data_IF_050096650580
#
_entry.id   IF_050096650580
#
_cell.length_a   1.000
_cell.length_b   1.000
_cell.length_c   1.000
_cell.angle_alpha   90.00
_cell.angle_beta   90.00
_cell.angle_gamma   90.00
#
_symmetry.space_group_name_H-M   'P 1'
#
loop_
_entity.id
_entity.type
_entity.pdbx_description
1 polymer ?
#
# COMPACT_ATOMS: atom_id res chain seq x y z
N UNK A 1 12.37 -8.10 22.63
CA UNK A 1 12.06 -6.95 22.08
C UNK A 1 12.24 -5.56 22.59
N UNK A 2 12.88 -4.07 21.63
CA UNK A 2 13.05 -3.33 22.59
C UNK A 2 11.68 -2.41 22.48
N UNK A 3 11.43 -1.91 23.96
CA UNK A 3 10.45 -0.75 23.94
C UNK A 3 10.79 0.38 23.17
N UNK A 4 10.00 0.85 22.29
CA UNK A 4 10.10 2.43 21.73
C UNK A 4 8.94 3.10 22.30
N UNK A 5 9.28 4.18 22.75
CA UNK A 5 8.68 5.37 23.10
C UNK A 5 8.18 6.05 21.95
N UNK A 6 6.40 6.58 21.54
CA UNK A 6 6.26 7.12 20.76
C UNK A 6 4.49 7.19 20.83
N UNK A 7 4.10 7.75 19.95
CA UNK A 7 2.70 7.95 20.01
C UNK A 7 2.70 7.39 18.35
N UNK A 8 1.51 6.63 17.87
CA UNK A 8 1.16 6.44 16.41
C UNK A 8 0.63 8.06 15.97
N UNK A 9 1.20 8.62 14.49
CA UNK A 9 0.99 9.44 13.81
C UNK A 9 -0.76 9.59 13.87
N UNK A 10 -0.93 8.39 13.34
CA UNK A 10 -2.32 8.66 13.32
C UNK A 10 -3.21 8.85 14.13
N UNK A 11 -2.78 9.24 15.73
CA UNK A 11 -3.59 9.63 16.89
C UNK A 11 -3.55 11.07 16.82
N UNK A 12 -2.38 11.34 16.15
CA UNK A 12 -2.30 12.93 16.19
C UNK A 12 -3.30 13.39 15.13
N UNK A 13 -3.38 12.91 13.84
CA UNK A 13 -3.97 13.73 12.80
C UNK A 13 -5.72 12.94 13.22
N UNK A 14 -5.84 12.03 13.36
CA UNK A 14 -7.60 11.52 13.46
C UNK A 14 -8.31 12.92 13.88
N UNK A 15 -9.35 12.85 13.89
CA UNK A 15 -10.52 13.26 14.83
C UNK A 15 -10.79 12.95 16.50
N UNK A 16 -10.97 13.89 16.73
CA UNK A 16 -11.14 13.41 18.66
C UNK A 16 -12.57 12.96 18.45
N UNK A 17 -12.59 11.87 19.15
CA UNK A 17 -14.20 10.56 20.00
C UNK A 17 -14.49 10.54 19.19
N UNK A 18 -14.34 9.94 17.82
CA UNK A 18 -15.12 9.30 16.90
C UNK A 18 -14.60 7.87 17.19
N UNK A 19 -15.92 7.09 17.05
CA UNK A 19 -16.11 5.90 17.40
C UNK A 19 -15.60 4.90 16.04
N UNK A 20 -14.68 4.09 15.70
CA UNK A 20 -14.55 3.28 14.76
C UNK A 20 -13.35 3.63 14.48
N UNK A 21 -13.06 3.25 12.74
CA UNK A 21 -11.86 3.76 11.92
C UNK A 21 -11.97 5.31 11.98
N UNK A 22 -10.47 5.53 12.19
CA UNK A 22 -9.92 6.75 12.40
C UNK A 22 -9.97 7.48 10.86
N UNK A 23 -10.93 9.10 11.32
CA UNK A 23 -10.82 9.68 10.15
C UNK A 23 -10.06 11.14 10.26
N UNK A 24 -9.40 11.29 9.20
CA UNK A 24 -8.72 12.88 9.03
C UNK A 24 -9.21 13.80 9.91
N UNK A 25 -9.07 14.78 10.87
CA UNK A 25 -9.19 15.42 11.57
C UNK A 25 -9.86 16.84 10.92
N UNK A 26 -11.04 17.07 10.93
CA UNK A 26 -11.52 18.71 9.05
C UNK A 26 -10.86 19.60 9.97
N UNK A 27 -10.62 19.96 11.29
CA UNK A 27 -10.32 21.14 12.07
C UNK A 27 -8.16 20.95 12.13
N UNK A 28 -7.80 19.91 11.69
CA UNK A 28 -6.57 20.19 11.80
C UNK A 28 -5.91 21.57 11.01
N UNK A 29 -5.12 22.47 11.80
CA UNK A 29 -3.92 22.85 10.74
C UNK A 29 -3.38 22.30 9.94
N UNK A 30 -3.41 22.90 8.64
CA UNK A 30 -2.42 22.88 6.96
C UNK A 30 -1.22 23.32 7.61
N UNK A 31 -1.10 24.00 8.03
CA UNK A 31 0.64 23.62 9.02
C UNK A 31 1.21 22.77 9.14
N UNK A 32 0.27 21.87 10.42
CA UNK A 32 0.53 20.91 11.17
C UNK A 32 0.31 19.24 10.21
N UNK A 33 -0.43 19.39 9.40
CA UNK A 33 -0.97 18.28 8.24
C UNK A 33 -0.14 17.87 7.45
N UNK A 34 0.32 19.65 6.72
CA UNK A 34 1.72 19.63 6.00
C UNK A 34 2.96 18.56 6.60
N UNK A 35 3.65 19.17 8.14
CA UNK A 35 4.54 18.94 9.18
C UNK A 35 4.11 17.43 9.07
N UNK A 36 3.24 16.98 9.42
CA UNK A 36 3.00 15.51 9.38
C UNK A 36 2.90 14.59 8.13
N UNK A 37 2.46 14.79 7.05
CA UNK A 37 3.13 14.45 5.63
C UNK A 37 4.28 14.39 5.11
N UNK A 38 5.51 15.41 5.43
CA UNK A 38 6.65 15.50 5.37
C UNK A 38 7.76 14.73 5.86
N UNK A 39 6.83 14.33 7.31
CA UNK A 39 7.31 13.17 8.23
C UNK A 39 7.50 11.84 7.44
N UNK A 40 5.78 11.36 6.93
CA UNK A 40 5.61 10.06 5.88
C UNK A 40 6.18 10.60 5.14
N UNK A 41 6.79 11.49 4.24
CA UNK A 41 7.53 11.43 2.78
C UNK A 41 8.62 11.33 3.25
N UNK A 42 9.39 11.82 4.01
CA UNK A 42 11.07 11.59 4.15
C UNK A 42 11.03 9.49 4.59
N UNK A 43 10.29 9.42 5.13
CA UNK A 43 10.08 7.62 5.29
C UNK A 43 10.22 6.99 3.80
N UNK A 44 9.03 7.35 2.82
CA UNK A 44 8.69 6.47 1.86
C UNK A 44 10.14 6.60 0.99
N UNK A 45 10.84 8.56 1.14
CA UNK A 45 12.20 8.41 0.31
C UNK A 45 13.07 7.54 0.88
N UNK A 46 13.36 6.95 2.29
CA UNK A 46 14.21 6.78 2.72
C UNK A 46 13.97 4.98 1.79
N UNK A 47 13.13 4.67 2.56
CA UNK A 47 12.39 3.10 1.57
C UNK A 47 12.50 2.84 0.05
N UNK A 48 12.42 3.89 -0.15
CA UNK A 48 12.92 3.99 -2.10
C UNK A 48 14.15 3.85 -2.43
N UNK A 49 15.03 3.62 -1.29
CA UNK A 49 16.72 4.42 -1.64
C UNK A 49 17.23 2.84 -1.77
N UNK A 50 16.70 1.74 -1.31
CA UNK A 50 17.21 0.14 -1.49
C UNK A 50 16.76 -0.18 -3.11
N UNK A 51 17.78 -0.31 -3.99
CA UNK A 51 17.20 -0.70 -5.31
C UNK A 51 17.51 -2.29 -5.46
N UNK A 52 16.75 -3.09 -6.53
CA UNK A 52 17.21 -4.19 -6.52
C UNK A 52 16.60 -4.71 -8.40
N UNK A 53 17.07 -5.59 -8.78
CA UNK A 53 16.80 -5.99 -9.61
C UNK A 53 15.46 -7.09 -10.33
N UNK A 54 14.93 -7.65 -9.03
CA UNK A 54 13.80 -8.69 -9.17
C UNK A 54 13.03 -7.75 -8.10
N UNK A 55 11.60 -8.76 -8.06
CA UNK A 55 10.40 -8.20 -7.34
C UNK A 55 10.02 -9.47 -6.56
N UNK A 56 9.72 -9.16 -5.19
CA UNK A 56 9.57 -10.67 -4.48
C UNK A 56 10.05 -10.20 -3.28
N UNK A 57 9.65 -10.95 -1.91
CA UNK A 57 9.90 -11.10 -0.60
C UNK A 57 11.66 -10.99 -0.27
N UNK A 58 12.07 -10.35 1.04
CA UNK A 58 13.00 -10.61 0.99
C UNK A 58 13.37 -12.17 1.50
N UNK A 59 14.42 -12.21 1.63
CA UNK A 59 14.85 -13.27 2.56
C UNK A 59 16.46 -13.08 3.06
N UNK A 60 16.94 -13.33 4.35
CA UNK A 60 18.05 -13.62 4.86
C UNK A 60 19.19 -14.52 4.67
N UNK A 61 19.51 -14.13 4.25
CA UNK A 61 21.12 -15.50 3.79
C UNK A 61 22.00 -15.48 5.01
N UNK A 62 22.50 -16.93 4.80
CA UNK A 62 23.78 -16.69 6.15
C UNK A 62 24.28 -16.28 6.80
N UNK A 63 25.15 -15.29 5.95
CA UNK A 63 25.37 -14.25 6.00
C UNK A 63 24.91 -13.09 6.63
N UNK A 64 24.06 -12.61 6.33
CA UNK A 64 22.46 -11.40 6.86
C UNK A 64 22.88 -10.59 5.92
N UNK A 65 22.83 -11.41 4.54
CA UNK A 65 22.44 -10.75 3.21
C UNK A 65 20.90 -10.59 3.30
N UNK A 66 20.39 -9.66 2.58
CA UNK A 66 19.22 -9.75 1.89
C UNK A 66 19.05 -10.18 0.46
N UNK A 67 18.38 -11.07 0.14
CA UNK A 67 18.10 -11.11 -1.68
C UNK A 67 16.62 -11.74 -1.74
N UNK A 68 16.43 -11.37 -2.73
CA UNK A 68 15.03 -11.49 -3.04
C UNK A 68 15.02 -13.07 -3.65
N UNK A 69 14.33 -13.66 -3.21
CA UNK A 69 14.38 -15.11 -2.70
C UNK A 69 13.22 -15.66 -2.76
N UNK A 70 11.46 -14.89 -2.72
CA UNK A 70 10.71 -15.78 -2.68
C UNK A 70 9.34 -14.35 -3.19
N UNK A 71 8.05 -15.09 -3.22
CA UNK A 71 7.10 -14.29 -3.44
C UNK A 71 6.91 -13.17 -2.92
N UNK A 72 6.50 -12.19 -3.66
CA UNK A 72 5.98 -11.05 -2.56
C UNK A 72 5.00 -11.81 -1.87
N UNK A 73 4.88 -11.11 -0.47
CA UNK A 73 4.01 -11.70 0.93
C UNK A 73 2.79 -9.82 0.54
N UNK A 74 2.34 -9.70 0.28
CA UNK A 74 1.57 -8.50 0.29
C UNK A 74 -0.03 -8.77 1.67
N UNK A 75 -0.23 -8.16 2.23
CA UNK A 75 -1.31 -7.10 2.58
C UNK A 75 -2.46 -7.65 2.26
N UNK A 76 -3.12 -7.56 1.10
CA UNK A 76 -3.82 -8.44 0.06
C UNK A 76 -4.32 -10.17 0.29
N UNK A 77 -2.78 -10.50 -0.07
CA UNK A 77 -2.67 -12.20 -0.01
C UNK A 77 -3.15 -12.20 1.57
N UNK A 78 -2.57 -11.89 2.40
CA UNK A 78 -3.34 -12.32 4.30
C UNK A 78 -4.30 -11.93 4.12
N UNK A 79 -5.05 -10.88 3.72
CA UNK A 79 -6.96 -10.87 3.75
C UNK A 79 -7.29 -12.11 3.33
N UNK A 80 -7.11 -12.19 1.77
CA UNK A 80 -7.55 -13.58 1.18
C UNK A 80 -7.16 -14.59 1.37
N UNK A 81 -6.36 -14.84 2.22
CA UNK A 81 -6.13 -16.57 2.77
C UNK A 81 -6.46 -16.35 4.05
N UNK A 82 -7.01 -15.57 5.21
CA UNK A 82 -7.53 -15.32 6.58
C UNK A 82 -8.83 -14.93 6.60
N UNK A 83 -9.59 -14.03 5.70
CA UNK A 83 -10.47 -13.35 5.58
C UNK A 83 -11.35 -13.81 4.53
N UNK A 84 -11.11 -14.13 3.62
CA UNK A 84 -11.99 -14.69 2.15
C UNK A 84 -11.42 -16.29 1.78
N UNK A 85 -11.41 -16.70 2.89
CA UNK A 85 -10.94 -18.77 2.35
C UNK A 85 -10.15 -19.04 1.29
N UNK A 86 -9.62 -18.01 0.65
CA UNK A 86 -8.98 -18.63 -0.80
C UNK A 86 -8.10 -19.73 -0.87
N UNK A 87 -8.09 -20.90 -1.80
CA UNK A 87 -7.29 -21.47 -1.15
C UNK A 87 -5.33 -21.52 -1.73
N UNK A 88 -4.79 -22.46 -0.83
CA UNK A 88 -3.53 -21.46 -0.82
C UNK A 88 -2.39 -21.87 -2.48
N UNK A 89 -3.49 -23.30 -3.39
CA UNK A 89 -3.07 -22.98 -4.42
C UNK A 89 -3.66 -21.90 -5.52
N UNK A 90 -4.56 -21.26 -5.37
CA UNK A 90 -4.19 -20.17 -5.89
C UNK A 90 -3.33 -19.09 -5.92
N UNK A 91 -2.69 -19.37 -5.18
CA UNK A 91 -1.63 -17.93 -4.58
C UNK A 91 -0.25 -17.99 -5.43
N UNK A 92 0.39 -17.60 -6.12
CA UNK A 92 1.50 -18.09 -6.55
C UNK A 92 2.69 -18.88 -5.64
N UNK A 93 3.19 -19.81 -6.76
CA UNK A 93 4.22 -20.55 -5.79
C UNK A 93 5.34 -19.31 -4.58
N UNK A 94 5.44 -19.98 -3.51
CA UNK A 94 6.32 -19.54 -2.51
C UNK A 94 7.30 -19.02 -3.01
N UNK A 95 7.98 -19.70 -4.46
CA UNK A 95 9.40 -19.37 -4.82
C UNK A 95 9.57 -18.53 -6.23
N UNK A 96 8.00 -18.04 -6.63
CA UNK A 96 8.14 -17.34 -7.68
C UNK A 96 8.61 -15.60 -6.96
N UNK A 97 9.40 -15.42 -8.05
CA UNK A 97 10.12 -14.13 -8.13
C UNK A 97 9.74 -13.48 -9.89
N UNK A 98 9.59 -12.06 -9.89
CA UNK A 98 9.16 -11.45 -11.34
C UNK A 98 10.46 -11.04 -11.73
N UNK A 99 11.30 -10.87 -12.76
CA UNK A 99 12.42 -10.29 -13.47
C UNK A 99 11.66 -8.86 -13.97
N UNK A 100 10.72 -8.74 -13.92
CA UNK A 100 9.95 -7.32 -14.90
C UNK A 100 8.45 -7.03 -13.96
N UNK A 101 7.99 -5.90 -14.52
CA UNK A 101 6.86 -5.07 -13.68
C UNK A 101 5.78 -5.94 -14.49
N UNK A 102 6.13 -5.91 -15.50
CA UNK A 102 5.07 -6.69 -16.64
C UNK A 102 4.57 -8.10 -16.38
N UNK A 103 5.87 -8.82 -15.81
CA UNK A 103 5.68 -10.20 -15.30
C UNK A 103 4.78 -10.20 -13.90
N UNK A 104 5.07 -9.60 -13.24
CA UNK A 104 4.27 -8.98 -11.59
C UNK A 104 2.92 -8.79 -12.34
N UNK A 105 2.56 -7.55 -13.01
CA UNK A 105 1.31 -7.46 -13.05
C UNK A 105 0.34 -8.47 -13.51
N UNK A 106 0.90 -8.83 -14.61
CA UNK A 106 0.31 -10.25 -15.29
C UNK A 106 -0.43 -11.43 -14.87
N UNK A 107 0.63 -11.36 -13.19
CA UNK A 107 0.49 -12.21 -12.57
C UNK A 107 -0.72 -11.46 -11.26
N UNK A 108 -0.64 -10.42 -11.08
CA UNK A 108 -1.67 -10.01 -10.01
C UNK A 108 -2.96 -9.85 -10.96
N UNK A 109 -3.05 -9.77 -12.33
CA UNK A 109 -4.32 -9.65 -13.42
C UNK A 109 -5.20 -11.08 -13.02
N UNK A 110 -4.33 -12.30 -13.10
CA UNK A 110 -4.43 -13.74 -12.87
C UNK A 110 -5.13 -14.11 -12.06
N UNK A 111 -4.19 -13.22 -10.36
CA UNK A 111 -4.35 -13.65 -9.19
C UNK A 111 -6.25 -13.12 -9.06
N UNK A 112 -6.26 -11.94 -9.40
CA UNK A 112 -8.02 -11.21 -9.41
C UNK A 112 -8.72 -12.15 -9.98
N UNK A 113 -8.53 -12.52 -11.39
CA UNK A 113 -9.55 -13.45 -11.82
C UNK A 113 -9.63 -14.70 -11.04
N UNK A 114 -8.02 -14.79 -10.22
CA UNK A 114 -9.18 -16.49 -9.59
C UNK A 114 -9.48 -16.18 -8.47
N UNK A 115 -9.23 -15.04 -7.50
CA UNK A 115 -10.24 -14.66 -6.72
C UNK A 115 -11.57 -14.45 -6.77
N UNK A 116 -11.87 -14.06 -8.20
CA UNK A 116 -13.84 -14.26 -8.37
C UNK A 116 -14.01 -14.83 -8.65
N UNK A 117 -13.42 -16.14 -9.23
CA UNK A 117 -14.43 -17.58 -9.34
C UNK A 117 -13.86 -18.25 -8.01
N UNK A 118 -12.59 -18.27 -7.20
CA UNK A 118 -12.80 -19.23 -5.71
C UNK A 118 -13.51 -18.39 -4.74
N UNK A 119 -13.41 -17.39 -4.45
CA UNK A 119 -14.27 -17.16 -3.55
C UNK A 119 -15.33 -16.79 -3.39
N UNK A 120 -15.58 -17.66 -1.86
CA UNK A 120 -17.07 -18.08 -1.35
C UNK A 120 -18.15 -16.81 -1.24
N UNK A 121 -17.26 -16.08 0.38
CA UNK A 121 -18.09 -15.57 1.20
C UNK A 121 -18.09 -14.09 0.73
N UNK A 122 -19.63 -13.58 0.66
CA UNK A 122 -20.24 -12.05 0.36
C UNK A 122 -19.35 -11.72 -0.61
N UNK A 123 -18.63 -11.97 -1.47
CA UNK A 123 -17.59 -11.84 -2.29
C UNK A 123 -18.80 -10.96 -3.49
N UNK A 124 -19.75 -11.43 -3.69
CA UNK A 124 -20.80 -10.90 -4.28
C UNK A 124 -22.20 -10.45 -4.10
N UNK A 125 -22.75 -9.76 -3.61
CA UNK A 125 -24.28 -9.03 -3.54
C UNK A 125 -25.42 -9.05 -4.34
N UNK A 126 -24.82 -9.63 -5.59
CA UNK A 126 -26.31 -9.47 -7.10
C UNK A 126 -25.70 -9.48 -8.29
N UNK A 127 -26.54 -9.66 -9.28
CA UNK A 127 -25.96 -10.15 -10.46
C UNK A 127 -25.02 -8.58 -11.31
N UNK A 128 -25.76 -7.33 -10.23
CA UNK A 128 -24.80 -6.29 -10.94
C UNK A 128 -23.64 -5.95 -10.27
N UNK A 129 -23.78 -6.48 -8.75
CA UNK A 129 -22.22 -6.40 -8.24
C UNK A 129 -21.16 -7.45 -9.14
N UNK A 130 -21.58 -8.80 -9.30
CA UNK A 130 -21.21 -9.71 -10.33
C UNK A 130 -20.28 -8.91 -11.80
N UNK A 131 -21.45 -8.92 -12.38
CA UNK A 131 -20.82 -8.20 -13.28
C UNK A 131 -20.45 -7.05 -13.88
N UNK A 132 -20.19 -5.98 -12.42
CA UNK A 132 -19.09 -4.76 -12.37
C UNK A 132 -17.74 -5.47 -11.73
N UNK A 133 -17.64 -6.37 -11.18
CA UNK A 133 -16.57 -7.01 -10.34
C UNK A 133 -15.64 -7.53 -11.61
N UNK A 134 -16.59 -8.28 -12.36
CA UNK A 134 -15.92 -8.94 -13.76
C UNK A 134 -15.57 -8.42 -14.43
N UNK A 135 -16.41 -6.96 -14.93
CA UNK A 135 -15.68 -6.00 -15.80
C UNK A 135 -14.22 -5.56 -15.49
N UNK A 136 -14.54 -4.94 -14.04
CA UNK A 136 -13.43 -4.28 -13.63
C UNK A 136 -11.61 -5.17 -14.10
N UNK A 137 -11.96 -6.34 -13.79
CA UNK A 137 -10.86 -7.32 -13.72
C UNK A 137 -10.38 -7.35 -15.07
N UNK A 138 -11.60 -7.75 -16.08
CA UNK A 138 -11.28 -7.91 -17.24
C UNK A 138 -10.38 -6.44 -17.95
N UNK A 139 -11.24 -5.27 -17.45
CA UNK A 139 -10.09 -3.64 -18.10
C UNK A 139 -9.16 -3.99 -17.49
N UNK A 140 -9.04 -4.09 -16.01
CA UNK A 140 -7.59 -4.62 -15.19
C UNK A 140 -5.97 -5.46 -16.23
N UNK A 141 -7.14 -6.32 -16.85
CA UNK A 141 -6.06 -7.55 -17.50
C UNK A 141 -6.28 -6.67 -19.04
N UNK A 142 -6.67 -6.20 -19.69
CA UNK A 142 -6.43 -5.40 -20.77
C UNK A 142 -5.64 -3.97 -20.57
N UNK A 143 -5.66 -3.27 -19.21
CA UNK A 143 -4.67 -2.15 -18.97
C UNK A 143 -2.96 -2.93 -18.84
N UNK A 144 -3.00 -3.81 -18.29
CA UNK A 144 -2.15 -4.14 -18.29
C UNK A 144 -1.56 -5.21 -19.18
N UNK A 145 -1.73 -5.08 -20.58
CA UNK A 145 -1.26 -5.61 -21.71
C UNK A 145 -1.05 -4.66 -22.45
N UNK A 146 -1.53 -2.77 -21.99
CA UNK A 146 -1.40 -2.25 -22.99
C UNK A 146 -0.27 -1.03 -22.58
N UNK A 147 -0.31 -1.12 -21.05
CA UNK A 147 0.36 0.07 -20.29
C UNK A 147 1.93 -0.37 -20.34
N UNK A 148 3.29 0.38 -20.95
CA UNK A 148 4.88 0.21 -20.33
C UNK A 148 5.11 0.27 -19.20
N UNK A 149 6.18 -0.38 -18.87
CA UNK A 149 5.84 -0.36 -17.06
C UNK A 149 7.55 -0.22 -17.68
N UNK A 150 8.23 0.23 -16.31
CA UNK A 150 9.93 0.39 -16.07
C UNK A 150 10.26 -0.98 -15.97
N UNK A 151 11.29 -0.95 -16.14
CA UNK A 151 12.26 -2.40 -16.35
C UNK A 151 12.94 -2.74 -15.01
N UNK A 152 12.87 -1.52 -13.73
CA UNK A 152 13.21 -1.09 -12.54
C UNK A 152 14.66 -0.42 -13.03
N UNK A 153 15.10 -0.25 -11.43
CA UNK A 153 15.84 -0.95 -10.82
C UNK A 153 14.31 -1.07 -9.64
N UNK A 154 13.83 -2.00 -8.61
CA UNK A 154 12.84 -2.32 -7.89
C UNK A 154 12.87 -1.70 -6.71
N UNK A 155 12.01 -1.32 -6.08
CA UNK A 155 12.24 -0.97 -5.26
C UNK A 155 11.30 -1.67 -3.70
N UNK A 156 11.74 -1.30 -2.54
CA UNK A 156 10.69 -1.25 -0.88
C UNK A 156 9.21 -0.73 -1.11
N UNK A 157 8.44 -1.74 -0.79
CA UNK A 157 6.91 -1.20 -0.70
C UNK A 157 6.37 -1.97 0.05
N UNK A 158 5.05 -1.08 0.84
CA UNK A 158 4.84 -2.20 1.93
C UNK A 158 2.96 -1.44 1.71
N UNK A 159 2.10 -2.23 1.72
CA UNK A 159 0.88 -2.03 1.50
C UNK A 159 0.34 -1.24 2.62
N UNK A 160 0.69 -1.72 3.76
CA UNK A 160 0.28 -0.92 4.61
C UNK A 160 0.63 0.39 5.34
N UNK A 161 2.08 0.83 4.85
CA UNK A 161 2.75 1.54 5.26
C UNK A 161 1.60 3.00 5.19
N UNK A 162 1.67 3.18 6.69
CA UNK A 162 1.18 4.06 7.02
C UNK A 162 0.84 4.92 7.82
N UNK A 163 0.32 6.06 8.47
CA UNK A 163 0.38 7.14 9.57
C UNK A 163 0.22 6.51 11.02
N UNK A 164 -0.54 5.08 11.19
CA UNK A 164 -0.74 4.33 12.39
C UNK A 164 0.66 3.59 12.67
N UNK A 165 1.60 3.33 11.57
CA UNK A 165 2.63 2.46 11.88
C UNK A 165 3.79 3.10 11.93
N UNK A 166 3.57 4.56 12.38
CA UNK A 166 4.73 5.25 12.33
C UNK A 166 4.80 6.52 13.78
N UNK A 167 5.14 5.70 14.92
CA UNK A 167 5.65 6.56 15.93
C UNK A 167 6.71 7.93 16.21
N UNK A 168 5.66 8.90 16.76
CA UNK A 168 6.34 10.18 17.00
C UNK A 168 6.84 10.46 18.14
N UNK A 169 7.85 10.70 18.33
CA UNK A 169 8.31 11.80 19.71
C UNK A 169 7.09 13.29 19.54
N UNK A 170 6.56 13.50 20.69
CA UNK A 170 5.43 14.66 20.56
C UNK A 170 6.09 15.94 20.77
N UNK A 171 6.98 15.57 22.11
CA UNK A 171 7.75 16.76 22.69
C UNK A 171 8.83 17.36 21.36
N UNK A 172 9.22 16.44 21.15
CA UNK A 172 9.92 16.63 19.69
C UNK A 172 9.73 17.14 18.40
N UNK A 173 8.59 16.56 18.29
CA UNK A 173 7.96 16.26 16.96
C UNK A 173 8.82 15.89 15.78
N UNK A 174 9.68 14.61 16.28
CA UNK A 174 10.36 13.73 15.04
C UNK A 174 9.88 12.29 15.54
N UNK A 175 10.42 11.73 14.17
CA UNK A 175 9.95 10.16 14.11
C UNK A 175 10.64 9.25 15.19
N UNK A 176 9.97 8.53 15.98
CA UNK A 176 10.85 7.75 16.79
C UNK A 176 10.81 6.27 15.91
N UNK A 177 10.38 5.96 15.38
CA UNK A 177 10.27 4.84 15.18
C UNK A 177 9.13 4.39 13.68
N UNK A 178 9.57 3.47 12.49
CA UNK A 178 8.46 3.00 11.98
C UNK A 178 8.20 1.37 11.98
N UNK A 179 7.23 1.03 11.90
CA UNK A 179 7.03 -0.05 12.60
C UNK A 179 6.08 -1.03 11.80
N UNK A 180 5.67 -2.64 12.01
CA UNK A 180 5.00 -3.18 11.50
C UNK A 180 4.85 -3.50 9.82
N UNK A 181 6.36 -4.03 9.68
CA UNK A 181 7.01 -4.14 8.64
C UNK A 181 6.22 -5.83 7.51
N UNK A 182 6.30 -6.02 8.19
CA UNK A 182 5.51 -7.95 7.75
C UNK A 182 4.87 -7.92 6.48
N UNK A 183 4.30 -6.80 5.93
CA UNK A 183 3.68 -6.88 4.68
C UNK A 183 4.83 -5.89 3.58
N UNK A 184 5.94 -5.91 3.92
CA UNK A 184 7.03 -5.52 3.22
C UNK A 184 7.82 -6.22 1.98
N UNK A 185 7.51 -5.81 0.64
CA UNK A 185 8.47 -6.82 -0.09
C UNK A 185 8.99 -5.81 -1.07
N UNK A 186 9.98 -6.17 -2.53
CA UNK A 186 10.38 -5.28 -3.27
C UNK A 186 9.04 -5.67 -4.42
N UNK A 187 8.96 -3.89 -4.90
CA UNK A 187 7.95 -4.10 -5.75
C UNK A 187 8.25 -3.11 -6.97
N UNK A 188 7.09 -3.51 -7.88
CA UNK A 188 7.17 -2.16 -9.33
C UNK A 188 7.47 -0.90 -8.64
N UNK A 189 7.93 0.15 -9.39
CA UNK A 189 8.50 1.59 -9.10
C UNK A 189 6.89 2.19 -9.25
N UNK A 190 5.89 1.88 -10.23
CA UNK A 190 4.42 2.35 -10.23
C UNK A 190 4.16 2.48 -8.92
N UNK A 191 3.98 1.68 -8.19
CA UNK A 191 3.58 1.51 -6.70
C UNK A 191 4.13 2.70 -5.83
N UNK A 192 5.06 3.68 -6.07
CA UNK A 192 6.15 4.52 -5.56
C UNK A 192 4.85 5.76 -6.03
N UNK A 193 4.68 5.74 -7.14
CA UNK A 193 4.42 7.05 -7.84
C UNK A 193 2.94 7.02 -8.05
N UNK A 194 1.73 6.49 -7.28
CA UNK A 194 0.60 6.53 -6.91
C UNK A 194 0.24 7.75 -5.64
N UNK A 195 -0.36 8.33 -5.54
CA UNK A 195 -1.14 8.98 -4.03
C UNK A 195 -1.60 7.98 -3.12
N UNK A 196 -0.51 8.25 -1.83
CA UNK A 196 -0.80 7.58 -0.82
C UNK A 196 -2.61 7.41 -0.23
N UNK A 197 -3.06 5.87 -0.57
CA UNK A 197 -4.20 5.86 -0.06
C UNK A 197 -4.75 5.90 1.27
N UNK A 198 -3.89 6.48 2.11
CA UNK A 198 -4.07 6.71 3.56
C UNK A 198 -3.84 8.52 4.13
N UNK A 199 -3.92 9.36 2.61
CA UNK A 199 -4.36 10.60 3.26
C UNK A 199 -5.30 11.47 3.99
N UNK A 200 -6.04 10.07 3.72
CA UNK A 200 -7.45 10.52 4.55
C UNK A 200 -7.67 9.86 6.20
N UNK A 201 -6.37 9.16 6.50
CA UNK A 201 -6.84 7.90 6.99
C UNK A 201 -7.48 6.34 7.31
N UNK A 202 -7.86 6.75 5.60
CA UNK A 202 -9.13 5.61 5.54
C UNK A 202 -8.63 5.17 4.13
N UNK A 203 -9.02 3.91 3.35
CA UNK A 203 -8.77 3.80 2.33
C UNK A 203 -10.12 4.16 1.59
N UNK A 204 -10.04 4.00 0.46
CA UNK A 204 -11.05 4.58 -0.55
C UNK A 204 -12.48 3.50 -0.28
N UNK A 205 -12.08 2.58 -0.12
CA UNK A 205 -13.48 1.47 0.36
C UNK A 205 -13.91 1.57 2.29
N UNK A 206 -13.41 2.16 3.01
CA UNK A 206 -14.41 2.42 3.87
C UNK A 206 -14.71 3.64 3.18
N UNK A 207 -14.66 5.00 2.91
CA UNK A 207 -15.39 6.07 2.55
C UNK A 207 -16.64 6.37 2.41
N UNK A 208 -17.26 5.15 1.77
CA UNK A 208 -18.68 5.32 1.43
C UNK A 208 -18.99 4.57 0.26
N UNK A 209 -20.13 4.61 -0.50
CA UNK A 209 -20.98 3.72 -2.25
C UNK A 209 -20.63 4.62 -2.89
N UNK A 210 -20.57 5.88 -2.81
CA UNK A 210 -19.73 6.56 -3.70
C UNK A 210 -18.10 7.14 -4.03
N UNK A 211 -17.56 7.10 -5.13
CA UNK A 211 -16.06 7.41 -5.26
C UNK A 211 -16.35 8.95 -5.79
N UNK A 212 -17.06 9.28 -5.93
CA UNK A 212 -16.79 11.02 -6.56
C UNK A 212 -16.95 11.66 -4.77
N UNK A 213 -17.72 11.38 -3.88
CA UNK A 213 -17.54 11.92 -2.60
C UNK A 213 -16.10 11.66 -1.98
N UNK A 214 -15.50 10.65 -2.48
CA UNK A 214 -14.25 9.95 -2.10
C UNK A 214 -13.44 11.10 -2.12
N UNK A 215 -13.63 11.61 -3.92
CA UNK A 215 -12.75 12.10 -4.84
C UNK A 215 -12.44 13.51 -4.06
N UNK A 216 -13.55 14.06 -3.79
CA UNK A 216 -13.94 15.85 -3.02
C UNK A 216 -12.85 15.90 -1.96
N UNK A 217 -13.38 14.73 -1.07
CA UNK A 217 -12.17 14.90 0.29
C UNK A 217 -10.67 14.97 0.01
N UNK A 218 -10.71 13.94 -1.10
CA UNK A 218 -9.16 13.12 -1.19
C UNK A 218 -8.30 14.28 -1.74
N UNK A 219 -8.58 14.87 -2.93
CA UNK A 219 -8.08 15.94 -4.20
C UNK A 219 -7.35 16.92 -3.65
N UNK A 220 -8.19 17.57 -2.87
CA UNK A 220 -6.97 18.67 -1.94
C UNK A 220 -5.83 18.47 -1.42
N UNK A 221 -6.36 17.13 -0.84
CA UNK A 221 -4.65 16.40 -0.46
C UNK A 221 -3.48 16.26 -1.27
N UNK A 222 -3.67 16.09 -2.62
CA UNK A 222 -2.12 15.45 -3.47
C UNK A 222 -2.02 16.73 -3.61
N UNK A 223 -2.08 18.06 -3.18
CA UNK A 223 -0.67 18.85 -3.10
C UNK A 223 0.33 18.36 -2.13
N UNK A 224 0.14 17.36 -1.13
CA UNK A 224 1.66 16.64 -0.30
C UNK A 224 2.31 16.15 -1.41
N UNK A 225 1.08 15.29 -2.15
CA UNK A 225 1.74 14.31 -2.90
C UNK A 225 2.42 14.63 -4.11
N UNK A 226 2.40 16.07 -4.66
CA UNK A 226 3.44 16.67 -5.39
C UNK A 226 4.16 17.17 -4.85
N UNK A 227 4.14 17.06 -3.21
CA UNK A 227 5.86 17.37 -2.60
C UNK A 227 6.61 15.78 -2.44
N UNK A 228 5.93 14.62 -2.50
CA UNK A 228 6.69 13.63 -2.43
C UNK A 228 7.24 12.69 -4.00
N UNK A 229 6.79 13.70 -4.84
CA UNK A 229 7.07 13.81 -6.48
C UNK A 229 8.36 14.49 -6.58
N UNK A 230 8.28 15.69 -6.21
CA UNK A 230 9.52 16.65 -6.22
C UNK A 230 10.40 16.43 -5.57
N UNK A 231 10.44 15.76 -4.39
CA UNK A 231 11.31 15.12 -3.57
C UNK A 231 12.34 13.90 -3.78
N UNK A 232 11.39 13.22 -4.71
CA UNK A 232 12.22 11.96 -5.51
C UNK A 232 13.14 12.38 -6.85
N UNK A 233 12.76 13.85 -7.78
CA UNK A 233 13.24 13.76 -8.51
C UNK A 233 14.35 15.35 -8.51
N UNK A 234 14.54 15.45 -7.19
CA UNK A 234 15.75 15.99 -6.74
C UNK A 234 16.93 15.50 -6.49
N UNK A 235 17.22 14.33 -6.87
CA UNK A 235 18.28 13.52 -7.15
C UNK A 235 18.92 13.47 -8.39
#
# INVERSE_FOLDING_TARGET
MTYIKGTPLSNILKAPKVKGRPVLNPEISERGLRRAYQKMAKLLLELSKPKFSKIGSLTEGPDGEFTVSRRPFTFNMNELSTSAYIPPHALPNPNTIFETAAGYFKSLATQHMLHFLTQRNDAITGEADCRKKFVARCLFSKVVQRIQFHEGPFQLYCDDFRPSNVLVDIERFCIAAAIDWEYIYVAPVEFSYVAPWWLLLQAPGDWESDLMEFLTRYRPRFIYSWMLYEWSNRK
#
